data_IF_722275247602
#
_entry.id   IF_722275247602
#
_cell.length_a   1.000
_cell.length_b   1.000
_cell.length_c   1.000
_cell.angle_alpha   90.00
_cell.angle_beta   90.00
_cell.angle_gamma   90.00
#
_symmetry.space_group_name_H-M   'P 1'
#
loop_
_entity.id
_entity.type
_entity.pdbx_description
1 polymer ?
#
# COMPACT_ATOMS: atom_id res chain seq x y z
N UNK A 1 -26.45 -17.59 27.49
CA UNK A 1 -24.87 -16.95 27.36
C UNK A 1 -25.46 -15.53 27.30
N UNK A 2 -24.53 -14.84 28.39
CA UNK A 2 -24.73 -13.54 28.26
C UNK A 2 -23.72 -12.54 27.26
N UNK A 3 -23.91 -12.41 26.67
CA UNK A 3 -23.39 -11.69 25.90
C UNK A 3 -22.52 -10.15 26.53
N UNK A 4 -21.46 -9.89 26.64
CA UNK A 4 -21.08 -7.97 27.38
C UNK A 4 -20.49 -7.54 26.50
N UNK A 5 -22.04 -6.79 26.19
CA UNK A 5 -21.97 -5.88 24.90
C UNK A 5 -20.48 -4.41 25.44
N UNK A 6 -20.20 -4.62 26.71
CA UNK A 6 -19.42 -3.52 27.02
C UNK A 6 -17.81 -2.82 26.97
N UNK A 7 -17.34 -4.96 26.35
CA UNK A 7 -16.29 -5.14 25.49
C UNK A 7 -16.04 -4.43 23.97
N UNK A 8 -17.79 -4.15 23.83
CA UNK A 8 -16.84 -4.19 22.05
C UNK A 8 -16.92 -2.87 21.78
N UNK A 9 -15.64 -2.71 20.92
CA UNK A 9 -15.26 -1.35 20.27
C UNK A 9 -15.73 -1.32 19.34
N UNK A 10 -16.93 -0.18 18.81
CA UNK A 10 -17.40 0.32 17.57
C UNK A 10 -17.14 1.38 17.17
N UNK A 11 -16.08 0.89 16.06
CA UNK A 11 -16.01 1.81 14.94
C UNK A 11 -17.14 2.37 13.87
N UNK A 12 -17.19 3.97 13.62
CA UNK A 12 -17.69 4.36 12.60
C UNK A 12 -17.43 4.40 10.94
N UNK A 13 -18.74 3.42 10.03
CA UNK A 13 -18.46 2.99 9.16
C UNK A 13 -18.58 4.28 8.40
N UNK A 14 -17.49 4.77 7.28
CA UNK A 14 -17.42 5.67 6.36
C UNK A 14 -17.70 5.24 5.05
N UNK A 15 -18.89 5.70 5.02
CA UNK A 15 -19.60 4.55 3.44
C UNK A 15 -19.40 5.39 2.26
N UNK A 16 -18.66 6.61 2.76
CA UNK A 16 -18.14 7.49 1.78
C UNK A 16 -16.25 6.73 1.16
N UNK A 17 -16.09 5.90 1.71
CA UNK A 17 -14.63 5.02 1.43
C UNK A 17 -14.97 4.27 0.61
N UNK A 18 -14.94 4.50 -1.05
CA UNK A 18 -14.98 3.60 -1.36
C UNK A 18 -14.21 3.12 -2.24
N UNK A 19 -12.56 2.97 -1.86
CA UNK A 19 -10.92 1.93 -1.88
C UNK A 19 -10.44 2.75 -0.28
N UNK A 20 -9.58 1.61 -0.01
CA UNK A 20 -9.04 1.72 1.25
C UNK A 20 -6.91 1.80 0.28
N UNK A 21 -6.77 2.40 1.74
CA UNK A 21 -5.01 2.11 1.55
C UNK A 21 -4.31 1.63 1.15
N UNK A 22 -4.47 0.22 0.18
CA UNK A 22 -3.89 -0.63 0.61
C UNK A 22 -2.52 -0.77 -0.23
N UNK A 23 -1.35 -1.53 0.60
CA UNK A 23 -0.44 -1.75 -0.75
C UNK A 23 -0.24 -3.52 -0.48
N UNK A 24 0.15 -3.66 -2.17
CA UNK A 24 0.21 -5.22 -2.31
C UNK A 24 1.63 -5.49 -3.21
N UNK A 25 2.16 -6.21 -2.10
CA UNK A 25 3.70 -6.80 -2.50
C UNK A 25 3.15 -8.05 -3.94
N UNK A 26 3.20 -8.02 -5.00
CA UNK A 26 2.96 -8.47 -6.22
C UNK A 26 4.33 -9.00 -6.69
N UNK A 27 4.14 -10.33 -7.89
CA UNK A 27 5.14 -10.86 -7.99
C UNK A 27 6.56 -9.29 -8.88
N UNK A 28 6.27 -8.80 -9.33
CA UNK A 28 7.11 -7.77 -10.08
C UNK A 28 7.09 -6.84 -9.29
N UNK A 29 6.14 -6.15 -8.74
CA UNK A 29 6.44 -4.62 -7.99
C UNK A 29 5.37 -4.70 -6.56
N UNK A 30 5.52 -3.67 -5.80
CA UNK A 30 4.79 -3.20 -5.21
C UNK A 30 3.86 -2.01 -5.71
N UNK A 31 2.32 -2.37 -5.11
CA UNK A 31 1.23 -1.88 -6.01
C UNK A 31 0.54 -0.66 -4.56
N UNK A 32 0.07 0.36 -5.06
CA UNK A 32 -0.36 0.97 -4.46
C UNK A 32 -1.79 1.33 -4.69
N UNK A 33 -2.69 1.27 -3.89
CA UNK A 33 -3.99 2.11 -4.51
C UNK A 33 -4.66 3.54 -4.12
N UNK A 34 -5.18 3.52 -5.25
CA UNK A 34 -5.48 4.90 -5.53
C UNK A 34 -5.58 5.92 -4.03
N UNK A 35 -6.48 5.41 -2.77
CA UNK A 35 -6.59 5.96 -1.67
C UNK A 35 -5.24 6.57 -1.21
N UNK A 36 -4.38 5.36 -0.88
CA UNK A 36 -2.75 5.61 -0.78
C UNK A 36 -2.47 6.89 -1.38
N UNK A 37 -2.86 7.49 -2.94
CA UNK A 37 -2.12 8.21 -3.32
C UNK A 37 -2.80 10.07 -3.11
N UNK A 38 -4.53 9.57 -3.05
CA UNK A 38 -5.16 10.63 -2.54
C UNK A 38 -4.93 11.40 -1.31
N UNK A 39 -4.74 10.33 -0.17
CA UNK A 39 -4.40 10.53 1.11
C UNK A 39 -2.49 11.29 1.17
N UNK A 40 -1.90 10.79 0.62
CA UNK A 40 -0.64 11.80 0.22
C UNK A 40 -0.70 13.03 -0.89
N UNK A 41 -2.00 13.36 -1.09
CA UNK A 41 -1.83 14.34 -2.03
C UNK A 41 -1.37 14.13 -3.47
N UNK A 42 -1.17 13.10 -3.86
CA UNK A 42 -1.00 12.63 -5.68
C UNK A 42 1.07 13.03 -5.69
N UNK A 43 1.99 12.70 -4.88
CA UNK A 43 3.11 13.37 -4.89
C UNK A 43 3.43 12.85 -6.28
N UNK A 44 4.46 13.74 -6.51
CA UNK A 44 5.02 12.97 -7.92
C UNK A 44 6.26 12.32 -7.85
N UNK A 45 7.05 12.34 -6.60
CA UNK A 45 7.97 11.40 -6.27
C UNK A 45 7.92 11.17 -4.27
N UNK A 46 8.61 10.25 -3.97
CA UNK A 46 8.55 9.49 -2.51
C UNK A 46 9.61 9.16 -1.71
N UNK A 47 9.85 9.10 -0.83
CA UNK A 47 10.70 8.38 -0.28
C UNK A 47 10.11 6.82 0.79
N UNK A 48 10.92 5.99 0.09
CA UNK A 48 10.36 4.40 0.54
C UNK A 48 10.89 4.57 2.04
N UNK A 49 10.77 4.02 3.36
CA UNK A 49 11.08 4.15 4.14
C UNK A 49 10.87 2.71 5.17
N UNK A 50 11.79 2.21 5.76
CA UNK A 50 11.65 0.96 6.51
C UNK A 50 12.35 0.57 7.44
N UNK A 51 11.72 -0.07 8.71
CA UNK A 51 12.13 -0.29 10.23
C UNK A 51 12.20 -1.69 10.07
N UNK A 52 13.03 -2.76 9.80
CA UNK A 52 12.77 -3.84 9.31
C UNK A 52 12.62 -4.82 11.14
N UNK A 53 12.98 -4.14 11.76
CA UNK A 53 12.68 -4.86 13.33
C UNK A 53 11.11 -4.83 13.78
N UNK A 54 10.51 -3.47 13.13
CA UNK A 54 9.04 -3.54 13.41
C UNK A 54 8.65 -3.69 12.37
N UNK A 55 8.92 -3.93 11.64
CA UNK A 55 8.61 -4.77 10.48
C UNK A 55 7.25 -3.82 9.43
N UNK A 56 7.79 -2.08 9.73
CA UNK A 56 7.10 -0.86 9.33
C UNK A 56 7.67 -1.00 7.90
N UNK A 57 6.84 -0.45 6.82
CA UNK A 57 7.37 0.17 5.67
C UNK A 57 6.40 1.51 6.03
N UNK A 58 7.25 2.33 5.13
CA UNK A 58 6.54 3.83 5.14
C UNK A 58 6.68 4.70 3.64
N UNK A 59 5.89 5.23 3.05
CA UNK A 59 6.01 6.55 2.16
C UNK A 59 5.48 7.43 2.53
N UNK A 60 6.33 8.55 2.12
CA UNK A 60 6.37 9.78 2.50
C UNK A 60 6.65 10.61 0.89
N UNK A 61 6.08 11.84 1.09
CA UNK A 61 6.78 12.86 -0.10
C UNK A 61 7.85 13.11 0.02
N UNK A 62 8.98 13.60 -1.34
CA UNK A 62 9.90 13.96 -1.37
C UNK A 62 9.98 15.08 -2.77
N UNK A 63 11.36 16.07 -2.47
CA UNK A 63 11.85 16.56 -3.26
C UNK A 63 12.24 15.57 -4.65
N UNK A 64 12.25 16.22 -6.04
CA UNK A 64 12.79 14.95 -7.44
C UNK A 64 13.99 15.61 -7.28
N UNK A 65 15.06 16.19 -6.07
CA UNK A 65 16.63 15.82 -6.25
C UNK A 65 16.54 15.26 -4.89
N UNK A 66 15.53 14.86 -4.32
CA UNK A 66 16.19 14.36 -2.89
C UNK A 66 16.93 12.69 -3.55
N UNK A 67 17.57 12.37 -2.73
CA UNK A 67 18.56 11.15 -2.93
C UNK A 67 17.45 9.89 -2.35
N UNK A 68 17.41 8.82 -3.09
CA UNK A 68 16.65 7.75 -3.10
C UNK A 68 15.50 8.45 -3.63
N UNK A 69 15.48 9.27 -3.84
CA UNK A 69 13.62 9.54 -4.04
C UNK A 69 12.78 8.54 -5.08
N UNK A 70 11.96 8.34 -5.28
CA UNK A 70 11.19 7.46 -5.98
C UNK A 70 10.31 8.21 -7.14
N UNK A 71 10.23 8.12 -8.47
CA UNK A 71 8.99 8.62 -9.15
C UNK A 71 7.68 7.69 -8.51
N UNK A 72 6.38 8.99 -8.30
CA UNK A 72 5.39 7.72 -7.76
C UNK A 72 3.97 7.84 -8.17
N UNK A 73 3.79 8.62 -8.29
CA UNK A 73 2.20 9.47 -9.26
C UNK A 73 2.34 10.13 -10.48
N UNK A 74 1.25 10.19 -11.28
CA UNK A 74 0.75 11.82 -11.87
C UNK A 74 -0.05 12.44 -10.90
N UNK A 75 -0.02 13.26 -11.73
CA UNK A 75 -1.33 14.40 -11.04
C UNK A 75 -2.61 14.08 -11.10
N UNK A 76 -3.32 14.90 -10.03
CA UNK A 76 -4.66 13.87 -9.51
C UNK A 76 -5.83 13.88 -10.99
N UNK A 77 -5.12 14.62 -11.75
CA UNK A 77 -6.31 14.78 -12.93
C UNK A 77 -6.20 14.25 -13.72
N UNK A 78 -4.46 13.18 -13.94
CA UNK A 78 -4.19 12.55 -15.09
C UNK A 78 -4.12 10.78 -14.39
N UNK A 79 -3.98 10.56 -13.14
CA UNK A 79 -3.76 9.03 -12.27
C UNK A 79 -5.21 8.78 -12.28
N UNK A 80 -5.24 8.23 -12.94
CA UNK A 80 -6.64 6.80 -13.25
C UNK A 80 -6.76 5.86 -12.51
N UNK A 81 -5.41 5.47 -12.07
CA UNK A 81 -5.69 4.04 -11.15
C UNK A 81 -4.56 4.03 -10.32
N UNK A 82 -3.77 2.66 -9.96
CA UNK A 82 -2.97 2.55 -8.85
C UNK A 82 -1.63 2.66 -9.58
N UNK A 83 -0.67 3.04 -8.53
CA UNK A 83 0.49 2.88 -8.68
C UNK A 83 1.35 1.87 -8.28
N UNK A 84 2.11 1.03 -9.75
CA UNK A 84 3.53 -0.09 -9.12
C UNK A 84 4.25 0.77 -9.52
N UNK A 85 5.34 0.24 -8.42
CA UNK A 85 7.07 0.57 -8.17
C UNK A 85 7.89 -0.48 -8.48
N UNK A 86 7.57 -0.98 -10.08
CA UNK A 86 8.50 -2.42 -10.55
C UNK A 86 10.05 -2.38 -10.19
N UNK A 87 10.48 -2.07 -8.58
CA UNK A 87 11.87 -2.32 -8.59
C UNK A 87 12.17 -3.11 -7.32
N UNK A 88 13.04 -4.30 -8.07
CA UNK A 88 13.35 -5.14 -7.23
C UNK A 88 14.27 -4.53 -5.63
N UNK A 89 14.81 -3.51 -5.74
CA UNK A 89 15.58 -3.11 -4.54
C UNK A 89 14.68 -2.50 -3.52
N UNK A 90 13.57 -2.57 -3.64
CA UNK A 90 12.30 -2.36 -3.09
C UNK A 90 11.71 -3.15 -2.65
N UNK A 91 11.44 -4.15 -3.79
CA UNK A 91 10.33 -5.55 -2.91
C UNK A 91 10.69 -6.71 -2.60
N UNK A 92 12.04 -6.43 -3.28
CA UNK A 92 13.02 -7.89 -1.93
C UNK A 92 13.46 -7.51 -0.93
N UNK A 93 13.45 -6.47 -0.16
CA UNK A 93 14.05 -6.46 1.22
C UNK A 93 12.30 -5.89 1.93
N UNK A 94 11.35 -5.61 0.99
CA UNK A 94 9.50 -5.96 1.95
C UNK A 94 9.45 -7.26 2.08
N UNK A 95 10.07 -7.99 0.85
CA UNK A 95 9.26 -9.46 0.98
C UNK A 95 10.43 -10.24 2.36
N UNK A 96 11.89 -9.95 2.09
CA UNK A 96 12.52 -10.34 3.52
C UNK A 96 11.93 -10.21 4.96
N UNK A 97 11.68 -8.87 5.18
CA UNK A 97 10.61 -8.55 6.06
C UNK A 97 9.32 -9.13 6.59
N UNK A 98 8.96 -8.99 5.30
CA UNK A 98 7.14 -9.65 5.82
C UNK A 98 7.83 -11.43 6.10
N UNK A 99 9.13 -12.43 5.38
CA UNK A 99 9.61 -13.42 6.14
C UNK A 99 8.43 -14.48 5.73
N UNK A 100 8.02 -15.66 6.33
CA UNK A 100 7.66 -17.04 5.95
C UNK A 100 5.94 -16.41 5.60
N UNK A 101 5.60 -15.52 5.80
CA UNK A 101 4.14 -15.08 5.53
C UNK A 101 3.60 -14.31 3.75
N UNK A 102 5.13 -14.44 3.56
CA UNK A 102 5.02 -14.17 2.29
C UNK A 102 5.47 -14.99 1.06
N UNK A 103 4.29 -15.56 0.61
CA UNK A 103 4.34 -16.77 -0.62
C UNK A 103 4.45 -16.64 -1.98
N UNK A 104 5.32 -17.14 -2.27
CA UNK A 104 5.55 -16.81 -4.20
C UNK A 104 4.46 -17.67 -4.95
N UNK A 105 3.90 -16.49 -6.15
CA UNK A 105 2.75 -17.21 -6.66
C UNK A 105 1.36 -16.63 -6.02
N UNK A 106 1.33 -15.72 -4.92
CA UNK A 106 0.36 -14.74 -4.10
C UNK A 106 0.74 -13.66 -4.36
N UNK A 107 -0.35 -12.31 -3.73
CA UNK A 107 0.10 -11.60 -3.30
C UNK A 107 -0.13 -11.46 -1.86
N UNK A 108 0.84 -10.36 -1.60
CA UNK A 108 0.62 -9.81 -0.04
C UNK A 108 -0.20 -8.80 0.20
N UNK A 109 -1.34 -8.15 0.72
CA UNK A 109 -2.31 -7.15 1.03
C UNK A 109 -1.90 -6.75 2.50
N UNK A 110 -1.35 -5.26 2.78
CA UNK A 110 -1.57 -4.30 3.71
C UNK A 110 -2.03 -3.40 3.76
N UNK A 111 -3.06 -3.31 4.72
CA UNK A 111 -3.68 -1.68 5.32
C UNK A 111 -3.25 -1.03 5.24
N UNK A 112 -2.82 -0.07 4.69
CA UNK A 112 -1.88 1.42 4.96
C UNK A 112 -3.00 2.61 6.25
N UNK A 113 -2.15 3.02 6.68
CA UNK A 113 -2.58 4.09 7.71
C UNK A 113 -1.86 5.61 7.51
N UNK A 114 -2.90 6.32 7.94
CA UNK A 114 -1.83 7.89 7.92
C UNK A 114 -1.70 8.47 9.22
N UNK A 115 -0.26 8.72 9.10
CA UNK A 115 -0.04 9.37 10.67
C UNK A 115 0.23 11.15 10.51
N UNK A 116 -0.80 11.81 10.50
CA UNK A 116 -0.93 13.12 10.03
C UNK A 116 0.31 13.84 10.31
N UNK A 117 1.17 13.77 11.44
CA UNK A 117 2.16 14.82 12.10
C UNK A 117 3.40 14.33 11.30
N UNK A 118 3.10 13.04 10.76
CA UNK A 118 4.51 13.08 10.07
C UNK A 118 4.29 13.51 8.54
N UNK A 119 3.06 13.46 8.36
CA UNK A 119 2.71 13.71 7.00
C UNK A 119 3.01 12.23 5.91
N UNK A 120 2.99 11.01 6.63
CA UNK A 120 3.33 9.67 6.20
C UNK A 120 2.41 8.40 6.03
N UNK A 121 1.89 7.95 4.93
CA UNK A 121 1.27 6.63 4.79
C UNK A 121 2.42 5.59 5.53
N UNK A 122 2.02 4.67 6.44
CA UNK A 122 2.54 3.37 6.94
C UNK A 122 2.03 2.43 6.56
N UNK A 123 2.74 1.21 6.89
CA UNK A 123 1.80 0.02 6.45
C UNK A 123 2.27 -0.89 7.26
N UNK A 124 1.69 -1.95 8.24
CA UNK A 124 2.32 -2.67 9.00
C UNK A 124 2.16 -3.81 8.33
N UNK A 125 3.80 -4.41 8.04
CA UNK A 125 3.64 -5.74 7.55
C UNK A 125 3.32 -6.82 8.47
N UNK A 126 2.49 -6.85 9.43
CA UNK A 126 2.76 -7.75 10.29
C UNK A 126 1.08 -7.87 10.26
N UNK A 127 0.43 -7.20 9.77
CA UNK A 127 -1.09 -7.30 9.77
C UNK A 127 -1.35 -7.37 7.96
N UNK A 128 -0.69 -7.82 7.50
CA UNK A 128 -0.62 -8.20 5.69
C UNK A 128 -1.13 -9.44 5.47
N UNK A 129 -2.10 -9.21 4.72
CA UNK A 129 -3.16 -10.98 4.15
C UNK A 129 -2.77 -11.52 3.12
N UNK A 130 -2.14 -12.74 3.32
CA UNK A 130 -1.90 -13.22 1.17
C UNK A 130 -3.16 -13.10 1.13
N UNK A 131 -3.48 -12.91 -0.47
CA UNK A 131 -4.63 -13.42 -1.20
C UNK A 131 -3.97 -13.86 -2.49
N UNK A 132 -4.74 -14.53 -3.31
CA UNK A 132 -4.50 -14.59 -4.53
C UNK A 132 -4.15 -13.70 -5.55
N UNK A 133 -3.78 -13.82 -6.56
CA UNK A 133 -3.48 -12.54 -7.82
C UNK A 133 -4.88 -12.60 -8.14
N UNK A 134 -4.88 -10.96 -8.83
CA UNK A 134 -6.59 -11.33 -9.00
C UNK A 134 -6.44 -11.45 -10.74
N UNK A 135 -7.39 -12.44 -11.06
CA UNK A 135 -7.36 -12.69 -12.47
C UNK A 135 -7.32 -11.80 -13.63
N UNK A 136 -6.12 -11.93 -14.69
CA UNK A 136 -6.10 -11.27 -15.79
C UNK A 136 -7.70 -11.46 -16.35
N UNK A 137 -8.48 -10.37 -16.48
CA UNK A 137 -9.57 -10.60 -17.30
C UNK A 137 -9.22 -10.21 -18.38
N UNK A 138 -9.38 -10.98 -19.93
CA UNK A 138 -8.35 -10.61 -20.70
C UNK A 138 -9.66 -9.34 -21.11
N UNK A 139 -9.36 -8.06 -21.54
CA UNK A 139 -9.51 -6.49 -21.97
C UNK A 139 -10.09 -7.09 -23.54
N UNK A 140 -11.60 -7.06 -23.37
CA UNK A 140 -12.59 -7.51 -25.01
C UNK A 140 -11.79 -6.41 -25.54
N UNK A 141 -11.16 -5.53 -25.85
CA UNK A 141 -10.76 -4.21 -26.33
C UNK A 141 -10.04 -4.65 -27.83
N UNK A 142 -10.85 -5.69 -28.49
CA UNK A 142 -10.81 -6.63 -29.77
C UNK A 142 -11.49 -6.28 -30.57
N UNK A 143 -12.04 -4.96 -31.01
CA UNK A 143 -12.96 -4.63 -32.67
C UNK A 143 -11.83 -4.31 -33.57
#
# INVERSE_FOLDING_TARGET
MNFDFSALNFETIDSNINAYPDMFLNQNGVTFTKKVLEDLGYPAYVLCLMDAKAKVFAIRMCKSNEPKGFKFSKPKGEQKGVVTISNKNLLDPLRAVTGEDYIPGKRYRVRGFWVADAKTMCFDLNEGVQEDFRPVTPSNDAE
#
